data_IF_999636503471
#
_entry.id   IF_999636503471
#
_cell.length_a   1.000
_cell.length_b   1.000
_cell.length_c   1.000
_cell.angle_alpha   90.00
_cell.angle_beta   90.00
_cell.angle_gamma   90.00
#
_symmetry.space_group_name_H-M   'P 1'
#
loop_
_entity.id
_entity.type
_entity.pdbx_description
1 polymer ?
#
# COMPACT_ATOMS: atom_id res chain seq x y z
N UNK A 1 -3.64 14.37 -9.95
CA UNK A 1 -4.42 13.58 -9.55
C UNK A 1 -5.98 14.20 -9.53
N UNK A 2 -6.51 15.17 -8.91
CA UNK A 2 -7.42 16.08 -8.67
C UNK A 2 -7.97 17.09 -9.90
N UNK A 3 -7.24 17.23 -9.98
CA UNK A 3 -7.23 18.37 -11.50
C UNK A 3 -7.06 17.65 -12.81
N UNK A 4 -6.24 16.36 -13.03
CA UNK A 4 -6.34 15.91 -14.04
C UNK A 4 -7.75 14.87 -14.32
N UNK A 5 -8.21 14.36 -12.92
CA UNK A 5 -9.57 13.73 -13.49
C UNK A 5 -10.21 14.81 -14.06
N UNK A 6 -10.62 15.86 -13.02
CA UNK A 6 -11.86 16.77 -13.72
C UNK A 6 -11.28 17.04 -14.83
N UNK A 7 -10.28 17.49 -15.84
CA UNK A 7 -9.92 17.91 -16.85
C UNK A 7 -10.07 16.67 -17.75
N UNK A 8 -10.06 15.48 -17.48
CA UNK A 8 -10.53 13.98 -18.30
C UNK A 8 -11.90 14.03 -18.03
N UNK A 9 -12.65 14.36 -16.92
CA UNK A 9 -14.09 13.97 -16.66
C UNK A 9 -14.71 15.27 -17.94
N UNK A 10 -14.18 16.64 -17.61
CA UNK A 10 -15.06 17.59 -18.19
C UNK A 10 -14.43 17.65 -20.04
N UNK A 11 -13.24 16.98 -20.56
CA UNK A 11 -13.37 17.17 -21.98
C UNK A 11 -13.47 15.85 -22.38
N UNK A 12 -14.06 14.80 -21.48
CA UNK A 12 -13.94 13.35 -22.20
C UNK A 12 -13.02 13.04 -22.86
N UNK A 13 -11.98 12.94 -22.43
CA UNK A 13 -10.65 12.35 -22.37
C UNK A 13 -10.42 10.88 -23.75
N UNK A 14 -11.20 10.10 -23.05
CA UNK A 14 -11.15 9.01 -23.09
C UNK A 14 -12.12 8.77 -24.49
N UNK A 15 -13.26 9.47 -24.87
CA UNK A 15 -13.93 9.18 -25.97
C UNK A 15 -13.62 10.39 -26.57
N UNK A 16 -13.07 11.00 -26.58
CA UNK A 16 -12.28 12.24 -27.62
C UNK A 16 -11.15 11.87 -28.25
N UNK A 17 -10.40 11.20 -27.11
CA UNK A 17 -8.75 11.17 -27.66
C UNK A 17 -8.01 10.05 -27.18
N UNK A 18 -9.27 8.52 -27.10
CA UNK A 18 -8.84 7.59 -26.42
C UNK A 18 -7.79 7.07 -25.78
N UNK A 19 -7.31 7.77 -24.59
CA UNK A 19 -6.70 8.05 -23.76
C UNK A 19 -7.38 7.16 -22.51
N UNK A 20 -6.88 6.20 -22.24
CA UNK A 20 -7.16 4.81 -21.69
C UNK A 20 -7.14 5.62 -20.13
N UNK A 21 -8.18 5.39 -19.42
CA UNK A 21 -8.90 5.76 -18.02
C UNK A 21 -8.60 4.40 -17.02
N UNK A 22 -8.73 5.00 -15.80
CA UNK A 22 -8.80 3.71 -14.73
C UNK A 22 -10.06 3.14 -15.44
N UNK A 23 -10.73 3.61 -15.38
CA UNK A 23 -12.08 2.85 -16.01
C UNK A 23 -13.03 2.06 -14.41
N UNK A 24 -14.20 1.63 -14.46
CA UNK A 24 -15.21 1.40 -13.30
C UNK A 24 -14.03 0.63 -12.17
N UNK A 25 -13.94 0.85 -11.07
CA UNK A 25 -13.42 0.88 -9.85
C UNK A 25 -14.85 -0.20 -8.91
N UNK A 26 -14.65 -1.25 -8.91
CA UNK A 26 -15.39 -2.06 -7.92
C UNK A 26 -15.61 -1.52 -5.99
N UNK A 27 -16.74 -0.98 -6.05
CA UNK A 27 -16.95 -0.38 -4.73
C UNK A 27 -16.89 -0.94 -3.76
N UNK A 28 -16.78 -0.89 -2.64
CA UNK A 28 -16.88 -1.98 -1.45
C UNK A 28 -15.62 -2.81 -0.76
N UNK A 29 -15.60 -3.53 0.22
CA UNK A 29 -14.64 -4.28 0.25
C UNK A 29 -15.10 -5.43 0.24
N UNK A 30 -13.81 -6.40 -0.11
CA UNK A 30 -13.42 -7.64 -0.96
C UNK A 30 -13.58 -8.69 0.48
N UNK A 31 -14.84 -9.88 0.52
CA UNK A 31 -14.92 -10.95 1.21
C UNK A 31 -13.53 -11.41 1.09
N UNK A 32 -12.98 -11.89 2.73
CA UNK A 32 -11.80 -12.80 2.66
C UNK A 32 -11.83 -14.07 2.26
N UNK A 33 -10.60 -14.53 1.45
CA UNK A 33 -10.47 -15.51 0.53
C UNK A 33 -9.04 -16.39 0.84
N UNK A 34 -9.34 -17.81 1.43
CA UNK A 34 -8.19 -18.39 1.37
C UNK A 34 -7.22 -18.94 0.36
N UNK A 35 -6.05 -18.79 0.11
CA UNK A 35 -5.02 -18.58 -0.22
C UNK A 35 -5.12 -19.96 -0.87
N UNK A 36 -5.02 -20.30 -2.54
CA UNK A 36 -5.25 -21.42 -2.80
C UNK A 36 -3.45 -22.28 -2.80
N UNK A 37 -3.51 -23.57 -1.80
CA UNK A 37 -1.78 -23.98 -1.60
C UNK A 37 -1.58 -24.56 -2.84
N UNK A 38 -1.96 -24.82 -3.86
CA UNK A 38 -1.81 -25.61 -5.15
C UNK A 38 -0.46 -24.81 -5.76
N UNK A 39 -0.79 -23.23 -5.73
CA UNK A 39 0.20 -22.26 -6.34
C UNK A 39 1.53 -22.35 -5.32
N UNK A 40 1.39 -23.19 -4.66
CA UNK A 40 2.54 -22.13 -3.35
C UNK A 40 4.06 -22.73 -4.03
N UNK A 41 3.60 -24.53 -4.24
CA UNK A 41 5.22 -24.72 -5.03
C UNK A 41 5.67 -23.36 -5.98
N UNK A 42 4.96 -23.10 -6.71
CA UNK A 42 5.50 -22.30 -8.20
C UNK A 42 5.78 -20.80 -8.19
N UNK A 43 5.18 -20.13 -6.86
CA UNK A 43 5.67 -19.14 -6.28
C UNK A 43 7.06 -19.18 -4.54
N UNK A 44 6.91 -19.68 -4.75
CA UNK A 44 7.55 -20.39 -3.26
C UNK A 44 9.49 -19.40 -3.40
N UNK A 45 9.68 -19.97 -4.79
CA UNK A 45 11.15 -18.64 -5.14
C UNK A 45 10.99 -17.70 -5.23
N UNK A 46 9.71 -16.94 -5.74
CA UNK A 46 9.39 -15.43 -5.87
C UNK A 46 9.17 -14.94 -4.66
N UNK A 47 8.14 -15.53 -3.57
CA UNK A 47 7.58 -15.58 -2.68
C UNK A 47 9.48 -14.98 -1.84
N UNK A 48 10.16 -15.92 -1.80
CA UNK A 48 11.25 -15.99 -0.47
C UNK A 48 11.89 -14.65 -0.93
N UNK A 49 12.50 -14.27 -2.04
CA UNK A 49 12.75 -13.08 -2.92
C UNK A 49 12.15 -11.54 -2.92
N UNK A 50 10.99 -11.80 -2.72
CA UNK A 50 10.05 -10.23 -2.18
C UNK A 50 10.32 -10.02 -0.35
N UNK A 51 10.24 -11.09 -0.40
CA UNK A 51 10.07 -11.28 1.48
C UNK A 51 11.66 -10.91 2.11
N UNK A 52 13.19 -11.31 1.59
CA UNK A 52 13.94 -11.24 1.28
C UNK A 52 14.05 -9.28 1.29
N UNK A 53 14.17 -9.01 -0.17
CA UNK A 53 13.90 -7.69 -0.57
C UNK A 53 12.94 -6.51 0.49
N UNK A 54 11.94 -6.86 0.75
CA UNK A 54 10.61 -6.17 1.50
C UNK A 54 11.16 -6.13 2.74
N UNK A 55 12.02 -7.29 3.79
CA UNK A 55 12.31 -6.88 4.89
C UNK A 55 13.65 -6.26 4.77
N UNK A 56 14.63 -6.46 3.91
CA UNK A 56 15.77 -5.82 3.83
C UNK A 56 15.39 -4.03 3.77
N UNK A 57 14.34 -3.75 3.40
CA UNK A 57 14.09 -2.04 2.98
C UNK A 57 13.32 -1.61 4.01
N UNK A 58 12.50 -2.39 4.71
CA UNK A 58 12.10 -2.23 5.83
C UNK A 58 12.86 -2.41 7.06
N UNK A 59 14.03 -2.79 7.51
CA UNK A 59 15.11 -3.21 8.34
C UNK A 59 16.05 -2.17 8.56
N UNK A 60 16.15 -1.37 7.04
CA UNK A 60 17.21 -0.69 7.19
C UNK A 60 16.63 0.82 7.26
N UNK A 61 15.21 0.71 6.69
CA UNK A 61 14.73 2.41 6.84
C UNK A 61 13.88 2.55 8.70
N UNK A 62 13.80 1.65 9.38
CA UNK A 62 13.89 1.49 10.77
C UNK A 62 15.53 1.86 11.14
N UNK A 63 16.33 1.02 10.90
CA UNK A 63 17.56 1.64 11.28
C UNK A 63 17.96 2.84 11.15
N UNK A 64 17.37 3.51 10.07
CA UNK A 64 17.64 5.11 10.03
C UNK A 64 16.97 5.64 10.81
N UNK A 65 15.47 5.77 10.52
CA UNK A 65 15.22 6.36 11.95
C UNK A 65 15.80 6.03 13.49
N UNK A 66 16.02 4.87 13.72
CA UNK A 66 16.42 4.17 15.08
C UNK A 66 17.91 5.19 15.38
N UNK A 67 18.63 5.70 14.31
CA UNK A 67 19.77 6.23 14.38
C UNK A 67 20.14 7.77 14.65
N UNK A 68 18.93 8.18 14.17
CA UNK A 68 18.32 9.67 13.69
C UNK A 68 17.73 10.09 15.58
N UNK A 69 17.07 9.50 15.95
CA UNK A 69 16.18 9.90 17.05
C UNK A 69 16.74 9.34 18.60
N UNK A 70 17.50 7.99 18.17
CA UNK A 70 17.97 7.40 19.51
C UNK A 70 17.62 6.46 20.02
N UNK A 71 16.87 5.74 19.26
CA UNK A 71 16.21 4.50 19.85
C UNK A 71 16.73 3.10 19.39
N UNK A 72 16.55 2.23 20.03
CA UNK A 72 16.28 0.86 19.35
C UNK A 72 16.05 0.21 18.50
N UNK A 73 16.22 -0.56 17.21
CA UNK A 73 15.23 -1.19 16.62
C UNK A 73 15.54 -2.80 17.03
N UNK A 74 14.62 -4.20 17.12
CA UNK A 74 14.93 -5.15 17.43
C UNK A 74 14.18 -5.66 15.85
N UNK A 75 15.24 -6.40 15.28
CA UNK A 75 15.53 -7.19 13.81
C UNK A 75 14.55 -8.15 13.60
N UNK A 76 14.42 -8.81 14.78
CA UNK A 76 13.33 -9.74 14.58
C UNK A 76 11.96 -9.50 14.79
N UNK A 77 11.59 -8.61 16.00
CA UNK A 77 10.49 -7.85 16.04
C UNK A 77 9.73 -7.67 14.85
N UNK A 78 10.73 -6.82 13.97
CA UNK A 78 10.13 -6.42 12.63
C UNK A 78 10.17 -7.46 11.40
N UNK A 79 10.64 -8.14 11.78
CA UNK A 79 10.24 -9.76 10.13
C UNK A 79 9.13 -10.60 11.21
N UNK A 80 8.52 -10.90 11.96
CA UNK A 80 7.18 -11.07 12.82
C UNK A 80 5.90 -10.53 12.20
N UNK A 81 6.15 -8.91 12.47
CA UNK A 81 5.18 -7.84 12.55
C UNK A 81 5.16 -7.90 10.95
N UNK A 82 6.31 -7.63 9.71
CA UNK A 82 6.11 -7.92 8.74
C UNK A 82 5.27 -8.92 8.36
N UNK A 83 5.38 -10.33 8.67
CA UNK A 83 5.19 -11.41 7.98
C UNK A 83 3.79 -11.76 8.74
N UNK A 84 3.35 -11.00 9.83
CA UNK A 84 2.00 -11.26 10.33
C UNK A 84 1.35 -10.39 9.46
N UNK A 85 1.72 -9.26 8.75
CA UNK A 85 1.03 -8.10 8.02
C UNK A 85 0.82 -8.93 6.75
N UNK A 86 1.79 -9.19 5.92
CA UNK A 86 1.72 -9.65 5.01
C UNK A 86 0.45 -11.24 4.57
N UNK A 87 0.72 -12.17 5.98
CA UNK A 87 -0.24 -13.22 6.15
C UNK A 87 -1.53 -12.60 6.08
N UNK A 88 -1.47 -12.16 7.23
CA UNK A 88 -3.11 -11.66 7.38
C UNK A 88 -4.09 -10.84 5.85
N UNK A 89 -2.84 -9.94 5.06
CA UNK A 89 -3.18 -9.34 3.97
C UNK A 89 -3.56 -10.24 3.03
N UNK A 90 -2.76 -11.79 2.50
CA UNK A 90 -2.97 -12.31 2.03
C UNK A 90 -4.56 -12.98 1.97
N UNK A 91 -5.57 -13.24 3.51
CA UNK A 91 -6.91 -13.60 3.01
C UNK A 91 -7.29 -12.38 2.75
N UNK A 92 -7.14 -11.34 2.85
CA UNK A 92 -8.21 -10.02 1.57
C UNK A 92 -7.80 -9.59 0.86
N UNK A 93 -6.77 -10.35 -0.13
CA UNK A 93 -6.40 -10.28 -1.06
C UNK A 93 -5.58 -9.26 -1.41
N UNK A 94 -4.98 -9.00 -0.68
CA UNK A 94 -3.62 -7.70 -0.84
C UNK A 94 -2.70 -8.36 -1.55
N UNK A 95 -1.46 -7.61 -2.39
CA UNK A 95 -0.41 -7.79 -2.46
C UNK A 95 0.97 -7.59 -1.29
N UNK A 96 1.76 -8.35 -1.79
CA UNK A 96 2.86 -8.27 -0.60
C UNK A 96 3.51 -6.67 -0.24
N UNK A 97 3.56 -5.96 1.12
CA UNK A 97 3.51 -5.01 1.35
C UNK A 97 4.69 -4.72 2.29
N UNK A 98 5.66 -3.45 2.11
CA UNK A 98 6.87 -3.47 2.93
C UNK A 98 6.77 -1.74 2.98
N UNK A 99 7.55 -1.46 4.07
CA UNK A 99 7.80 0.02 3.83
C UNK A 99 7.39 0.97 3.06
N UNK A 100 7.51 2.30 3.33
CA UNK A 100 7.09 3.19 2.59
C UNK A 100 8.12 4.26 2.68
N UNK A 101 9.22 4.63 2.18
CA UNK A 101 10.35 5.85 2.66
C UNK A 101 10.00 7.46 2.36
N UNK A 102 8.82 7.56 1.55
CA UNK A 102 8.11 8.77 1.11
C UNK A 102 7.29 9.37 2.30
N UNK A 103 6.23 8.24 2.69
CA UNK A 103 5.45 8.33 3.60
C UNK A 103 6.34 8.50 5.07
N UNK A 104 6.79 7.66 5.33
CA UNK A 104 7.28 7.59 6.52
C UNK A 104 8.20 8.70 6.53
N UNK A 105 9.42 9.18 5.87
CA UNK A 105 9.90 10.48 6.04
C UNK A 105 8.82 12.30 5.86
N UNK A 106 7.93 12.05 5.24
CA UNK A 106 6.50 12.79 5.15
C UNK A 106 6.03 13.01 6.98
N UNK A 107 5.61 11.64 7.38
CA UNK A 107 5.33 12.01 8.67
C UNK A 107 6.07 12.55 9.36
N UNK A 108 7.68 12.10 9.53
CA UNK A 108 8.91 12.35 10.45
C UNK A 108 8.87 14.16 10.09
N UNK A 109 8.67 14.61 9.26
CA UNK A 109 9.31 15.52 9.07
C UNK A 109 8.40 16.71 9.38
N UNK A 110 7.07 16.51 9.48
CA UNK A 110 5.87 17.05 9.95
C UNK A 110 5.52 16.91 11.08
N UNK A 111 7.15 16.22 12.08
CA UNK A 111 6.89 16.03 13.66
C UNK A 111 5.73 14.52 14.32
N UNK A 112 5.31 13.66 13.66
CA UNK A 112 4.66 12.67 13.64
C UNK A 112 5.48 11.90 14.48
N UNK A 113 5.53 11.38 15.72
CA UNK A 113 5.95 10.60 16.52
C UNK A 113 5.50 9.06 16.99
N UNK A 114 4.45 8.95 16.44
CA UNK A 114 3.63 7.88 16.90
C UNK A 114 2.85 6.98 15.72
N UNK A 115 2.03 5.89 15.96
CA UNK A 115 1.68 4.75 15.07
C UNK A 115 0.57 5.10 14.75
N UNK A 116 -0.11 5.90 15.44
CA UNK A 116 -1.56 6.68 15.75
C UNK A 116 -1.76 7.40 14.08
N UNK A 117 -0.84 7.55 12.92
CA UNK A 117 -0.42 8.39 12.08
C UNK A 117 -0.84 7.68 10.91
N UNK A 118 -0.46 6.56 11.22
CA UNK A 118 -0.52 4.97 10.36
C UNK A 118 -2.24 4.26 10.59
N UNK A 119 -2.59 4.46 11.92
CA UNK A 119 -3.92 4.38 11.47
C UNK A 119 -5.02 5.27 11.04
N UNK A 120 -4.50 6.97 11.17
CA UNK A 120 -5.71 7.60 10.59
C UNK A 120 -5.35 7.37 9.01
N UNK A 121 -3.96 7.05 8.46
CA UNK A 121 -3.74 7.32 7.01
C UNK A 121 -4.75 5.71 6.50
N UNK A 122 -4.74 4.75 7.42
CA UNK A 122 -5.30 3.61 6.75
C UNK A 122 -7.12 3.99 6.88
N UNK A 123 -7.39 4.78 7.75
CA UNK A 123 -9.08 5.03 7.74
C UNK A 123 -9.48 6.04 6.95
N UNK A 124 -8.80 6.50 6.07
CA UNK A 124 -8.44 7.45 5.17
C UNK A 124 -8.86 6.93 3.98
N UNK A 125 -7.48 5.99 3.89
CA UNK A 125 -7.86 4.99 2.90
C UNK A 125 -8.92 4.04 2.44
N UNK A 126 -9.51 3.79 3.78
CA UNK A 126 -10.68 2.87 3.62
C UNK A 126 -12.25 3.74 3.81
N UNK A 127 -12.46 5.03 4.17
CA UNK A 127 -13.35 5.69 3.10
C UNK A 127 -13.40 6.50 1.91
N UNK A 128 -11.96 6.35 1.83
CA UNK A 128 -11.64 6.37 0.12
C UNK A 128 -12.10 5.37 -0.86
N UNK A 129 -11.87 3.89 -0.26
CA UNK A 129 -12.31 2.94 -1.17
C UNK A 129 -13.72 2.65 -0.93
N UNK A 130 -14.00 2.71 0.16
CA UNK A 130 -15.60 3.10 0.41
C UNK A 130 -16.68 4.02 -0.51
N UNK A 131 -16.45 5.43 -0.48
CA UNK A 131 -17.06 6.53 -0.97
C UNK A 131 -16.34 7.42 -2.01
N UNK A 132 -15.04 7.10 -2.56
CA UNK A 132 -14.62 8.15 -3.46
C UNK A 132 -13.97 7.37 -4.43
N UNK A 133 -13.77 6.03 -4.35
CA UNK A 133 -13.06 5.05 -5.02
C UNK A 133 -13.85 5.71 -7.09
N UNK A 134 -15.10 5.56 -7.41
CA UNK A 134 -16.26 5.88 -8.37
C UNK A 134 -15.16 7.66 -8.91
N UNK A 135 -15.01 8.43 -7.99
CA UNK A 135 -15.09 9.69 -8.60
C UNK A 135 -13.40 9.84 -9.17
N UNK A 136 -12.78 8.68 -9.03
CA UNK A 136 -11.41 8.06 -9.78
C UNK A 136 -11.38 7.20 -11.32
N UNK A 137 -12.54 7.68 -11.89
CA UNK A 137 -12.99 6.94 -13.18
C UNK A 137 -12.52 7.41 -14.02
N UNK A 138 -12.27 8.10 -13.98
CA UNK A 138 -12.00 9.27 -15.74
C UNK A 138 -10.90 9.59 -15.52
N UNK A 139 -9.63 9.06 -14.19
CA UNK A 139 -8.39 9.01 -13.96
C UNK A 139 -7.52 9.05 -15.54
N UNK A 140 -6.61 9.73 -16.03
CA UNK A 140 -5.87 8.75 -16.92
C UNK A 140 -4.78 7.87 -16.50
N UNK A 141 -4.77 7.26 -17.19
CA UNK A 141 -3.38 6.29 -16.82
C UNK A 141 -1.64 7.01 -17.58
#
# INVERSE_FOLDING_TARGET
>A
IIVSTGISYGVNLNAKFGISVVGHIPSGLKPPVVPNVSYFGQVVGNAFAIAVVGYAICISLGKIFALKHGYKVDSNQELIALGLCNFLGGFFQCFAISCSMSRSLVQESTGGNSQVAGVISSLVILVTILKIGELFRDLPK
#
